data_IF_440055103257
#
_entry.id   IF_440055103257
#
_cell.length_a   1.000
_cell.length_b   1.000
_cell.length_c   1.000
_cell.angle_alpha   90.00
_cell.angle_beta   90.00
_cell.angle_gamma   90.00
#
_symmetry.space_group_name_H-M   'P 1'
#
loop_
_entity.id
_entity.type
_entity.pdbx_description
1 polymer ?
#
# COMPACT_ATOMS: atom_id res chain seq x y z
N UNK A 1 -8.09 15.66 9.44
CA UNK A 1 -9.31 14.26 10.07
C UNK A 1 -9.67 13.73 8.99
N UNK A 2 -10.17 14.10 7.74
CA UNK A 2 -10.09 13.19 6.56
C UNK A 2 -9.46 12.57 5.80
N UNK A 3 -8.06 12.53 6.18
CA UNK A 3 -7.10 11.58 5.37
C UNK A 3 -7.65 10.53 6.28
N UNK A 4 -7.17 10.37 7.85
CA UNK A 4 -7.23 9.65 8.92
C UNK A 4 -8.36 8.71 8.67
N UNK A 5 -9.80 9.47 8.08
CA UNK A 5 -11.14 8.16 8.27
C UNK A 5 -10.83 7.53 6.90
N UNK A 6 -10.38 8.14 5.86
CA UNK A 6 -9.87 7.25 4.58
C UNK A 6 -9.30 6.44 5.17
N UNK A 7 -8.06 6.34 5.62
CA UNK A 7 -6.86 5.15 5.79
C UNK A 7 -7.35 4.23 6.92
N UNK A 8 -8.42 4.48 7.33
CA UNK A 8 -9.15 3.34 8.90
C UNK A 8 -10.40 2.58 8.07
N UNK A 9 -10.81 3.22 6.85
CA UNK A 9 -11.91 2.74 6.21
C UNK A 9 -11.28 1.72 5.10
N UNK A 10 -9.85 2.36 4.72
CA UNK A 10 -9.00 1.03 3.89
C UNK A 10 -8.36 0.00 4.96
N UNK A 11 -8.28 0.29 5.82
CA UNK A 11 -7.55 -0.86 6.61
C UNK A 11 -8.61 -1.87 7.05
N UNK A 12 -10.20 -1.20 7.29
CA UNK A 12 -11.55 -2.30 7.67
C UNK A 12 -11.56 -3.04 6.50
N UNK A 13 -12.14 -2.39 5.41
CA UNK A 13 -12.06 -3.36 4.35
C UNK A 13 -11.06 -4.01 4.10
N UNK A 14 -9.49 -3.87 3.73
CA UNK A 14 -8.65 -4.88 3.55
C UNK A 14 -8.56 -6.00 4.48
N UNK A 15 -9.05 -5.38 6.04
CA UNK A 15 -9.28 -6.61 6.99
C UNK A 15 -10.07 -7.33 6.94
N UNK A 16 -11.59 -7.16 6.59
CA UNK A 16 -12.89 -7.95 5.52
C UNK A 16 -12.34 -9.15 4.62
N UNK A 17 -11.84 -8.16 3.52
CA UNK A 17 -10.90 -8.70 2.45
C UNK A 17 -10.38 -10.46 2.75
N UNK A 18 -9.35 -9.91 3.74
CA UNK A 18 -8.32 -10.81 4.06
C UNK A 18 -8.91 -12.18 4.86
N UNK A 19 -10.02 -11.52 5.81
CA UNK A 19 -10.77 -12.39 6.71
C UNK A 19 -11.60 -12.91 5.87
N UNK A 20 -11.95 -12.51 4.89
CA UNK A 20 -12.88 -13.70 4.01
C UNK A 20 -12.40 -14.59 3.40
N UNK A 21 -10.99 -14.04 2.55
CA UNK A 21 -10.05 -15.31 1.71
C UNK A 21 -9.67 -16.22 2.52
N UNK A 22 -9.11 -15.97 3.65
CA UNK A 22 -8.77 -17.04 4.76
C UNK A 22 -9.61 -18.04 5.28
N UNK A 23 -11.41 -17.88 5.15
CA UNK A 23 -12.24 -18.46 5.78
C UNK A 23 -12.04 -18.22 7.64
N UNK A 24 -11.47 -16.97 8.08
CA UNK A 24 -11.22 -17.06 9.64
C UNK A 24 -12.03 -17.09 10.74
N UNK A 25 -11.99 -18.68 11.16
CA UNK A 25 -12.67 -18.55 12.54
C UNK A 25 -11.53 -17.82 12.88
N UNK A 26 -12.24 -16.89 13.62
CA UNK A 26 -11.88 -16.09 15.09
C UNK A 26 -12.17 -16.68 16.54
N UNK A 27 -12.49 -18.08 16.60
CA UNK A 27 -12.33 -18.73 17.82
C UNK A 27 -11.36 -19.22 17.83
N UNK A 28 -10.57 -19.81 17.21
CA UNK A 28 -9.76 -20.78 16.57
C UNK A 28 -8.77 -20.11 17.02
N UNK A 29 -7.31 -20.20 17.86
CA UNK A 29 -6.11 -18.68 17.97
C UNK A 29 -5.03 -19.19 16.94
N UNK A 30 -5.03 -20.37 16.28
CA UNK A 30 -4.52 -20.40 15.09
C UNK A 30 -4.92 -19.64 13.98
N UNK A 31 -6.05 -19.78 13.67
CA UNK A 31 -6.62 -18.96 12.41
C UNK A 31 -6.43 -17.47 12.90
N UNK A 32 -6.95 -16.72 13.90
CA UNK A 32 -6.75 -15.75 14.07
C UNK A 32 -5.40 -15.02 14.14
N UNK A 33 -3.91 -15.88 14.26
CA UNK A 33 -2.54 -15.71 14.14
C UNK A 33 -1.88 -15.30 12.77
N UNK A 34 -2.53 -16.62 11.67
CA UNK A 34 -2.57 -17.05 10.59
C UNK A 34 -3.44 -15.13 9.85
N UNK A 35 -4.84 -14.84 10.45
CA UNK A 35 -5.45 -13.75 9.78
C UNK A 35 -4.53 -12.46 10.45
N UNK A 36 -4.13 -12.21 11.29
CA UNK A 36 -2.99 -11.21 11.80
C UNK A 36 -1.63 -10.97 11.17
N UNK A 37 -1.07 -12.23 10.92
CA UNK A 37 0.09 -12.04 10.30
C UNK A 37 -0.25 -11.87 8.93
N UNK A 38 -1.20 -12.31 7.84
CA UNK A 38 -1.16 -12.19 6.56
C UNK A 38 -2.26 -10.55 6.92
N UNK A 39 -2.51 -9.97 7.51
CA UNK A 39 -3.37 -8.34 7.20
C UNK A 39 -2.03 -7.96 7.85
N UNK A 40 -1.24 -7.97 8.83
CA UNK A 40 0.06 -7.07 8.94
C UNK A 40 1.12 -7.25 7.33
N UNK A 41 1.36 -8.42 7.31
CA UNK A 41 1.60 -8.30 5.77
C UNK A 41 1.79 -7.49 4.57
N UNK A 42 0.16 -7.92 4.22
CA UNK A 42 -0.45 -6.74 3.63
C UNK A 42 -0.38 -5.60 4.07
N UNK A 43 -0.34 -4.81 4.92
CA UNK A 43 -0.36 -4.05 5.29
C UNK A 43 0.87 -3.19 5.26
N UNK A 44 2.14 -3.49 5.59
CA UNK A 44 3.55 -3.38 5.31
C UNK A 44 3.72 -3.29 3.78
N UNK A 45 3.10 -4.63 3.07
CA UNK A 45 3.46 -4.50 1.62
C UNK A 45 2.27 -2.65 0.96
N UNK A 46 1.69 -2.48 1.60
CA UNK A 46 0.55 -1.33 1.04
C UNK A 46 1.75 -0.25 1.56
N UNK A 47 2.16 0.06 2.71
CA UNK A 47 3.25 1.40 2.90
C UNK A 47 4.08 1.13 1.95
N UNK A 48 4.87 -0.40 1.96
CA UNK A 48 6.11 0.14 0.89
C UNK A 48 6.02 0.44 -0.39
N UNK A 49 4.64 -0.25 -1.01
CA UNK A 49 3.99 0.14 -2.37
C UNK A 49 3.71 1.90 -2.19
N UNK A 50 3.14 2.97 -0.88
CA UNK A 50 3.26 3.92 -1.12
C UNK A 50 4.20 4.83 -1.26
N UNK A 51 5.50 3.92 -0.56
CA UNK A 51 6.23 4.75 -0.14
C UNK A 51 6.91 4.85 -1.91
N UNK A 52 6.96 3.84 -2.30
CA UNK A 52 7.64 3.75 -3.87
C UNK A 52 6.62 4.42 -4.27
N UNK A 53 5.89 4.88 -4.45
CA UNK A 53 5.10 5.48 -5.21
C UNK A 53 5.18 7.13 -5.16
N UNK A 54 5.97 7.68 -3.98
CA UNK A 54 6.43 8.59 -3.41
C UNK A 54 7.73 8.92 -3.62
N UNK A 55 8.61 8.13 -3.49
CA UNK A 55 10.08 8.05 -4.35
C UNK A 55 9.62 8.00 -6.04
N UNK A 56 9.05 7.31 -6.54
CA UNK A 56 8.71 7.59 -8.09
C UNK A 56 8.19 8.94 -8.47
N UNK A 57 7.21 8.98 -7.51
CA UNK A 57 6.67 10.76 -7.79
C UNK A 57 7.74 11.85 -7.55
N UNK A 58 7.95 11.49 -6.69
CA UNK A 58 9.96 12.85 -6.24
C UNK A 58 10.86 12.89 -7.04
N UNK A 59 10.59 11.51 -7.91
CA UNK A 59 12.48 11.23 -8.96
C UNK A 59 11.42 11.68 -10.15
N UNK A 60 10.65 12.07 -10.39
CA UNK A 60 9.75 12.77 -11.53
C UNK A 60 9.36 14.16 -11.34
N UNK A 61 8.97 14.75 -10.22
CA UNK A 61 8.95 15.91 -10.11
C UNK A 61 9.85 17.21 -10.42
N UNK A 62 11.25 16.58 -10.39
CA UNK A 62 12.22 17.87 -10.50
C UNK A 62 12.84 17.28 -11.91
N UNK A 63 12.76 16.70 -13.11
CA UNK A 63 13.79 15.65 -13.89
C UNK A 63 13.23 16.71 -14.87
N UNK A 64 13.81 17.81 -15.57
CA UNK A 64 13.86 18.71 -17.02
C UNK A 64 13.65 17.66 -17.60
N UNK A 65 13.31 18.35 -18.93
CA UNK A 65 13.49 16.88 -20.14
C UNK A 65 14.54 17.79 -20.74
N UNK A 66 15.90 17.14 -20.75
CA UNK A 66 17.44 17.85 -21.55
C UNK A 66 17.38 16.56 -22.39
N UNK A 67 16.21 16.36 -23.72
CA UNK A 67 16.54 15.61 -24.55
C UNK A 67 16.27 16.41 -25.79
N UNK A 68 16.28 16.95 -25.71
CA UNK A 68 16.34 17.98 -27.35
C UNK A 68 16.82 19.03 -27.47
N UNK A 69 18.32 19.17 -27.31
CA UNK A 69 19.20 19.94 -27.49
C UNK A 69 20.58 19.10 -28.69
N UNK A 70 19.65 18.98 -29.75
CA UNK A 70 20.59 18.06 -30.80
C UNK A 70 21.31 19.27 -31.19
N UNK A 71 22.97 19.13 -31.21
CA UNK A 71 23.38 19.99 -32.28
C UNK A 71 22.78 20.63 -33.69
N UNK A 72 22.47 21.82 -33.86
CA UNK A 72 22.83 22.68 -35.22
C UNK A 72 23.64 23.79 -35.49
N UNK A 73 24.35 23.96 -35.21
CA UNK A 73 25.52 24.81 -35.77
C UNK A 73 26.72 24.06 -36.16
#
# INVERSE_FOLDING_TARGET
MRIVLIAIIVLVVGGIIIANSLNTDFKNPQSALAFTKTFFKWTGQLVANVKSLFVHASNMTWMPNITNASNNT
#
